data_IF_083180595104
#
_entry.id   IF_083180595104
#
_cell.length_a   1.000
_cell.length_b   1.000
_cell.length_c   1.000
_cell.angle_alpha   90.00
_cell.angle_beta   90.00
_cell.angle_gamma   90.00
#
_symmetry.space_group_name_H-M   'P 1'
#
loop_
_entity.id
_entity.type
_entity.pdbx_description
1 polymer ?
#
# COMPACT_ATOMS: atom_id res chain seq x y z
N UNK A 1 43.79 29.17 -2.84
CA UNK A 1 43.25 28.39 -2.04
C UNK A 1 42.87 26.98 -2.24
N UNK A 2 43.80 26.20 -2.01
CA UNK A 2 43.43 24.35 -2.72
C UNK A 2 41.96 23.99 -1.62
N UNK A 3 40.74 23.74 -2.86
CA UNK A 3 39.86 23.13 -2.04
C UNK A 3 39.51 21.40 -2.19
N UNK A 4 40.13 20.82 -1.12
CA UNK A 4 40.51 19.70 -0.44
C UNK A 4 39.12 18.96 -0.71
N UNK A 5 38.44 18.28 -1.20
CA UNK A 5 37.49 17.47 -1.81
C UNK A 5 37.66 16.20 -1.11
N UNK A 6 37.21 16.19 0.35
CA UNK A 6 37.61 15.19 1.64
C UNK A 6 36.04 14.60 1.24
N UNK A 7 36.52 13.18 1.11
CA UNK A 7 35.40 12.28 1.07
C UNK A 7 34.28 11.97 2.15
N UNK A 8 34.69 12.35 3.03
CA UNK A 8 33.94 12.66 4.34
C UNK A 8 33.23 13.49 5.00
N UNK A 9 31.84 13.14 4.52
CA UNK A 9 30.38 14.20 4.71
C UNK A 9 30.54 15.05 5.98
N UNK A 10 31.00 13.99 7.15
CA UNK A 10 30.66 14.67 8.34
C UNK A 10 31.46 15.81 8.55
N UNK A 11 32.63 15.63 7.83
CA UNK A 11 33.27 17.03 7.81
C UNK A 11 33.14 18.35 7.49
N UNK A 12 32.19 18.09 6.21
CA UNK A 12 31.56 19.42 5.77
C UNK A 12 30.51 20.30 6.82
N UNK A 13 29.86 19.67 7.85
CA UNK A 13 29.01 20.19 9.09
C UNK A 13 29.67 20.74 9.84
N UNK A 14 30.77 20.04 10.34
CA UNK A 14 31.63 20.98 11.43
C UNK A 14 32.41 22.27 10.68
N UNK A 15 33.03 22.25 9.71
CA UNK A 15 33.42 23.54 8.95
C UNK A 15 32.19 24.64 8.98
N UNK A 16 31.12 24.28 8.81
CA UNK A 16 29.74 25.24 8.35
C UNK A 16 29.83 25.46 10.09
N UNK A 17 29.88 25.32 11.03
CA UNK A 17 29.78 25.87 12.61
C UNK A 17 30.48 26.36 13.31
N UNK A 18 31.64 26.34 12.62
CA UNK A 18 33.31 27.73 13.38
C UNK A 18 33.48 28.74 13.04
N UNK A 19 32.50 29.37 11.21
CA UNK A 19 33.02 30.38 11.28
C UNK A 19 32.06 31.71 11.26
N UNK A 20 30.94 31.13 12.31
CA UNK A 20 29.86 32.64 12.87
C UNK A 20 30.46 33.89 13.43
N UNK A 21 31.97 34.00 13.54
CA UNK A 21 32.57 35.25 14.32
C UNK A 21 33.48 36.40 13.63
N UNK A 22 33.08 36.15 12.17
CA UNK A 22 33.30 37.71 11.41
C UNK A 22 32.72 38.06 10.11
N UNK A 23 31.80 38.65 10.60
CA UNK A 23 31.38 39.42 9.57
C UNK A 23 32.20 40.72 8.99
N UNK A 24 32.66 40.33 7.90
CA UNK A 24 33.55 41.58 6.74
C UNK A 24 34.22 40.67 5.95
N UNK A 25 33.65 41.26 4.17
CA UNK A 25 34.24 40.55 2.90
C UNK A 25 33.61 39.84 2.52
N UNK A 26 32.46 39.66 2.36
CA UNK A 26 31.69 38.71 1.33
C UNK A 26 32.23 39.11 -0.46
N UNK A 27 33.13 38.52 -0.91
CA UNK A 27 33.61 39.14 -2.56
C UNK A 27 31.71 38.55 -3.41
N UNK A 28 31.74 39.33 -4.30
CA UNK A 28 30.80 38.94 -5.44
C UNK A 28 31.14 37.10 -5.17
N UNK A 29 32.61 36.89 -5.65
CA UNK A 29 32.89 35.57 -6.07
C UNK A 29 32.26 34.17 -5.30
N UNK A 30 32.01 34.87 -3.79
CA UNK A 30 31.64 33.80 -2.79
C UNK A 30 30.07 33.58 -3.13
N UNK A 31 29.35 34.46 -3.32
CA UNK A 31 27.47 34.20 -3.44
C UNK A 31 27.26 33.07 -4.67
N UNK A 32 28.57 33.26 -6.02
CA UNK A 32 28.10 31.89 -6.60
C UNK A 32 28.31 30.84 -5.92
N UNK A 33 29.56 30.56 -5.13
CA UNK A 33 29.94 29.66 -4.64
C UNK A 33 28.52 29.04 -3.69
N UNK A 34 28.40 29.89 -2.74
CA UNK A 34 27.22 29.04 -1.77
C UNK A 34 26.03 28.92 -2.38
N UNK A 35 25.98 29.76 -3.91
CA UNK A 35 24.52 29.32 -4.49
C UNK A 35 24.62 27.87 -5.03
N UNK A 36 25.76 27.91 -5.77
CA UNK A 36 26.22 26.16 -6.42
C UNK A 36 25.90 25.19 -4.98
N UNK A 37 26.63 25.29 -4.03
CA UNK A 37 26.54 24.53 -2.73
C UNK A 37 25.46 24.54 -2.38
N UNK A 38 24.47 25.10 -2.11
CA UNK A 38 23.09 25.14 -2.00
C UNK A 38 22.32 24.19 -3.16
N UNK A 39 22.30 24.84 -4.09
CA UNK A 39 21.74 23.72 -5.14
C UNK A 39 22.52 22.54 -5.39
N UNK A 40 23.59 22.33 -4.59
CA UNK A 40 24.17 20.51 -5.06
C UNK A 40 23.70 19.98 -3.42
N UNK A 41 23.01 20.55 -2.59
CA UNK A 41 22.74 20.14 -1.25
C UNK A 41 21.50 20.09 -1.39
N UNK A 42 20.95 20.64 -2.65
CA UNK A 42 18.77 20.67 -2.29
C UNK A 42 19.01 19.45 -3.78
N UNK A 43 19.71 19.22 -4.97
CA UNK A 43 19.71 18.02 -5.57
C UNK A 43 19.97 17.04 -4.66
N UNK A 44 20.99 17.16 -3.85
CA UNK A 44 21.09 16.01 -2.97
C UNK A 44 20.43 15.58 -1.92
N UNK A 45 19.58 16.02 -1.53
CA UNK A 45 18.34 15.83 -0.81
C UNK A 45 17.63 15.43 -1.47
N UNK A 46 17.35 15.22 -2.74
CA UNK A 46 16.37 15.11 -4.12
C UNK A 46 16.83 13.32 -4.34
N UNK A 47 18.09 12.66 -4.05
CA UNK A 47 18.87 11.69 -4.18
C UNK A 47 18.98 10.92 -2.73
N UNK A 48 18.01 11.09 -1.84
CA UNK A 48 17.32 9.61 -1.10
C UNK A 48 17.70 8.08 -1.99
N UNK A 49 18.56 7.36 -1.60
CA UNK A 49 18.55 5.94 -2.10
C UNK A 49 17.27 5.36 -1.36
N UNK A 50 16.47 5.43 -2.52
CA UNK A 50 14.94 5.11 -2.19
C UNK A 50 14.87 3.29 -2.03
N UNK A 51 14.90 3.19 -0.65
CA UNK A 51 14.90 0.95 -0.49
C UNK A 51 13.72 0.61 -1.34
N UNK A 52 14.20 -0.16 -2.00
CA UNK A 52 13.13 -0.82 -3.30
C UNK A 52 12.41 -2.10 -2.20
N UNK A 53 11.39 -2.53 -2.53
CA UNK A 53 10.66 -2.94 -1.70
C UNK A 53 9.32 -3.67 -2.74
N UNK A 54 9.25 -4.93 -2.90
CA UNK A 54 8.36 -5.47 -3.92
C UNK A 54 6.87 -5.66 -3.04
N UNK A 55 6.31 -5.87 -3.67
CA UNK A 55 4.55 -5.49 -3.72
C UNK A 55 3.97 -6.72 -4.72
N UNK A 56 3.83 -7.64 -3.45
CA UNK A 56 3.50 -9.11 -3.67
C UNK A 56 2.12 -9.15 -4.64
N UNK A 57 1.58 -8.50 -5.21
CA UNK A 57 0.31 -7.98 -6.18
C UNK A 57 0.29 -7.95 -7.50
N UNK A 58 -0.46 -8.49 -7.82
CA UNK A 58 -1.28 -7.96 -9.60
C UNK A 58 -2.46 -7.00 -9.97
N UNK A 59 -2.71 -6.75 -8.41
CA UNK A 59 -3.88 -5.45 -8.47
C UNK A 59 -2.90 -3.99 -8.36
N UNK A 60 -3.35 -3.49 -9.57
CA UNK A 60 -2.53 -2.09 -10.06
C UNK A 60 -3.01 -1.20 -8.65
N UNK A 61 -4.11 -1.28 -8.37
CA UNK A 61 -5.43 -0.30 -7.29
C UNK A 61 -4.42 -0.98 -6.05
N UNK A 62 -4.35 -2.00 -5.67
CA UNK A 62 -3.80 -1.65 -4.48
C UNK A 62 -2.25 -0.98 -4.25
N UNK A 63 -1.55 -1.53 -5.20
CA UNK A 63 -0.20 -0.75 -5.58
C UNK A 63 -0.19 0.87 -5.34
N UNK A 64 -1.47 1.53 -6.46
CA UNK A 64 -1.66 3.36 -6.02
C UNK A 64 -1.79 3.04 -4.66
N UNK A 65 -2.78 2.52 -4.09
CA UNK A 65 -3.36 3.15 -2.85
C UNK A 65 -2.05 3.33 -1.68
N UNK A 66 -1.40 2.73 -1.81
CA UNK A 66 0.42 2.60 -0.95
C UNK A 66 1.50 3.60 -1.56
N UNK A 67 1.66 4.18 -2.65
CA UNK A 67 2.84 3.74 -3.71
C UNK A 67 3.13 5.54 -3.07
N UNK A 68 2.29 6.65 -3.27
CA UNK A 68 3.12 7.99 -3.22
C UNK A 68 3.47 7.97 -1.61
N UNK A 69 2.76 7.82 -0.19
CA UNK A 69 2.69 8.18 1.39
C UNK A 69 4.36 6.94 1.46
N UNK A 70 4.15 5.93 0.69
CA UNK A 70 5.85 5.02 0.87
C UNK A 70 7.16 6.02 0.04
N UNK A 71 6.46 6.31 -0.97
CA UNK A 71 7.54 7.29 -1.71
C UNK A 71 7.80 8.51 -0.87
N UNK A 72 7.17 9.19 -0.18
CA UNK A 72 7.36 10.55 0.48
C UNK A 72 8.07 9.68 1.55
N UNK A 73 7.83 8.42 2.66
CA UNK A 73 8.78 7.82 3.17
C UNK A 73 10.76 7.14 2.59
N UNK A 74 10.86 7.34 1.53
CA UNK A 74 11.78 6.95 0.90
C UNK A 74 11.89 5.88 0.22
N UNK A 75 10.25 5.07 0.39
CA UNK A 75 10.26 3.68 -0.17
C UNK A 75 10.19 3.89 -1.53
N UNK A 76 10.91 3.11 -2.35
CA UNK A 76 10.41 2.49 -4.17
C UNK A 76 9.33 1.43 -3.85
N UNK A 77 8.09 1.64 -3.81
CA UNK A 77 7.34 0.20 -4.04
C UNK A 77 7.19 -0.07 -5.66
N UNK A 78 7.74 -1.42 -5.74
CA UNK A 78 7.40 -2.07 -7.12
C UNK A 78 6.56 -3.35 -7.15
N UNK A 79 5.87 -3.73 -8.08
CA UNK A 79 5.20 -4.61 -7.89
C UNK A 79 5.37 -6.01 -8.87
N UNK A 80 4.67 -7.03 -8.79
CA UNK A 80 5.24 -7.97 -9.48
C UNK A 80 5.00 -8.42 -11.08
N UNK A 81 4.45 -7.04 -11.43
CA UNK A 81 4.71 -6.78 -12.94
C UNK A 81 5.49 -5.92 -13.27
N UNK A 82 6.25 -5.97 -12.74
CA UNK A 82 8.12 -4.85 -13.16
C UNK A 82 8.92 -5.41 -12.68
N UNK A 83 8.49 -7.21 -12.01
CA UNK A 83 10.01 -8.11 -12.63
C UNK A 83 9.59 -8.81 -13.45
N UNK A 84 10.38 -9.64 -14.13
CA UNK A 84 10.52 -10.68 -15.28
C UNK A 84 10.24 -11.89 -14.69
N UNK A 85 10.31 -12.77 -13.51
CA UNK A 85 9.88 -13.86 -13.20
C UNK A 85 8.37 -14.00 -12.87
N UNK A 86 8.00 -14.81 -13.11
CA UNK A 86 6.27 -15.25 -13.24
C UNK A 86 6.35 -16.01 -11.93
N UNK A 87 5.80 -15.78 -11.03
CA UNK A 87 6.24 -16.73 -10.13
C UNK A 87 4.37 -17.38 -9.73
N UNK A 88 4.51 -18.68 -9.84
CA UNK A 88 2.94 -19.56 -9.52
C UNK A 88 3.09 -19.73 -7.55
N UNK A 89 1.83 -19.17 -7.54
CA UNK A 89 1.34 -19.27 -5.73
C UNK A 89 -0.06 -19.96 -5.20
N UNK A 90 0.35 -20.99 -4.93
CA UNK A 90 -0.60 -21.52 -4.59
C UNK A 90 -1.02 -20.95 -3.23
N UNK A 91 -2.19 -19.80 -3.29
CA UNK A 91 -2.93 -19.30 -2.02
C UNK A 91 -3.68 -19.96 -1.09
N UNK A 92 -3.24 -20.82 -0.58
CA UNK A 92 -3.96 -22.19 0.52
C UNK A 92 -4.21 -21.62 1.69
N UNK A 93 -3.68 -20.83 2.18
CA UNK A 93 -3.99 -20.11 3.46
C UNK A 93 -5.21 -20.19 4.01
N UNK A 94 -5.46 -20.46 5.36
CA UNK A 94 -6.67 -20.47 6.11
C UNK A 94 -7.58 -18.85 6.06
N UNK A 95 -6.26 -18.39 6.02
CA UNK A 95 -7.03 -16.33 6.32
C UNK A 95 -6.00 -15.69 5.55
N UNK A 96 -6.18 -14.08 6.17
CA UNK A 96 -5.46 -12.96 4.86
C UNK A 96 -4.32 -13.42 5.36
N UNK A 97 -3.71 -13.28 6.71
CA UNK A 97 -2.64 -13.14 7.07
C UNK A 97 -1.74 -14.30 6.47
N UNK A 98 -2.02 -15.72 6.02
CA UNK A 98 -1.81 -17.03 5.95
C UNK A 98 -1.00 -16.68 4.51
N UNK A 99 -2.03 -16.40 3.75
CA UNK A 99 -2.27 -15.74 2.29
C UNK A 99 -0.96 -14.56 2.10
N UNK A 100 -1.17 -13.67 2.94
CA UNK A 100 -0.20 -12.48 3.33
C UNK A 100 1.17 -12.96 3.20
N UNK A 101 1.21 -14.47 3.97
CA UNK A 101 2.41 -14.90 4.55
C UNK A 101 3.09 -15.74 3.23
N UNK A 102 2.24 -16.41 2.66
CA UNK A 102 2.76 -17.04 1.55
C UNK A 102 3.04 -16.30 0.32
N UNK A 103 2.30 -15.28 -0.04
CA UNK A 103 3.22 -14.58 -1.01
C UNK A 103 4.24 -13.97 -0.74
N UNK A 104 4.43 -13.10 0.70
CA UNK A 104 5.57 -11.86 0.70
C UNK A 104 7.34 -13.51 0.85
N UNK A 105 6.74 -14.37 1.52
CA UNK A 105 8.05 -15.24 1.76
C UNK A 105 8.35 -15.92 -0.19
N UNK A 106 6.95 -16.53 -0.71
CA UNK A 106 7.41 -16.82 -2.39
C UNK A 106 8.36 -16.05 -3.00
N UNK A 107 7.70 -14.85 -3.12
CA UNK A 107 8.20 -13.01 -4.00
C UNK A 107 9.77 -13.57 -2.96
N UNK A 108 10.10 -13.07 -1.59
CA UNK A 108 11.29 -12.86 -1.10
C UNK A 108 12.30 -14.16 -1.14
N UNK A 109 12.06 -15.19 -1.29
CA UNK A 109 12.65 -16.33 -1.89
C UNK A 109 13.18 -16.40 -3.10
N UNK A 110 12.66 -16.15 -3.91
CA UNK A 110 13.14 -15.79 -4.96
C UNK A 110 13.72 -14.39 -5.80
N UNK A 111 13.33 -13.06 -5.17
CA UNK A 111 14.09 -12.16 -5.62
C UNK A 111 14.97 -11.42 -4.86
N UNK A 112 14.91 -12.32 -3.66
CA UNK A 112 16.00 -10.98 -2.47
C UNK A 112 15.56 -9.60 -1.82
N UNK A 113 14.22 -9.34 -2.87
CA UNK A 113 13.63 -7.92 -2.14
C UNK A 113 12.85 -8.09 -0.97
N UNK A 114 12.93 -6.93 -0.23
CA UNK A 114 11.88 -6.58 0.98
C UNK A 114 10.58 -6.64 0.27
N UNK A 115 9.86 -8.26 0.87
CA UNK A 115 8.38 -8.33 0.37
C UNK A 115 7.57 -8.11 1.00
N UNK A 116 6.02 -7.10 0.48
CA UNK A 116 4.57 -6.80 1.37
C UNK A 116 4.31 -8.51 0.34
N UNK A 117 3.48 -9.04 1.15
CA UNK A 117 2.55 -9.64 1.01
C UNK A 117 1.19 -9.07 1.76
N UNK A 118 0.07 -9.12 0.78
CA UNK A 118 -1.51 -8.71 1.15
C UNK A 118 -2.39 -9.43 0.95
N UNK A 119 -3.23 -9.78 1.60
CA UNK A 119 -4.89 -10.36 0.71
C UNK A 119 -5.50 -9.99 2.05
N UNK A 120 -6.90 -10.40 1.66
CA UNK A 120 -8.53 -10.03 1.88
C UNK A 120 -9.08 -11.16 2.54
N UNK A 121 -10.33 -11.17 3.48
CA UNK A 121 -11.11 -12.19 3.38
C UNK A 121 -12.60 -11.41 3.54
N UNK A 122 -13.49 -11.59 3.18
CA UNK A 122 -15.20 -11.12 2.89
C UNK A 122 -15.62 -12.13 3.81
N UNK A 123 -16.53 -11.66 4.82
CA UNK A 123 -17.38 -12.23 6.21
C UNK A 123 -18.71 -11.65 5.65
N UNK A 124 -20.12 -12.26 5.78
CA UNK A 124 -21.30 -12.03 5.03
C UNK A 124 -21.66 -12.93 6.22
N UNK A 125 -22.49 -12.09 7.19
CA UNK A 125 -23.21 -12.63 8.23
C UNK A 125 -24.43 -12.87 7.38
N UNK A 126 -25.26 -13.83 8.14
CA UNK A 126 -26.33 -15.12 7.69
C UNK A 126 -26.43 -16.01 6.51
N UNK A 127 -24.93 -16.02 6.14
CA UNK A 127 -25.65 -16.73 5.16
C UNK A 127 -25.11 -18.71 5.84
N UNK A 128 -24.68 -19.30 4.67
CA UNK A 128 -24.32 -20.54 5.08
C UNK A 128 -22.73 -20.76 5.27
N UNK A 129 -22.10 -21.54 5.94
CA UNK A 129 -20.49 -21.66 5.95
C UNK A 129 -19.78 -21.68 4.74
N UNK A 130 -20.72 -22.75 3.74
CA UNK A 130 -20.42 -23.17 2.42
C UNK A 130 -20.02 -22.12 1.81
N UNK A 131 -21.08 -21.18 1.35
CA UNK A 131 -21.04 -20.28 0.63
C UNK A 131 -20.44 -18.98 0.82
N UNK A 132 -19.75 -19.26 2.44
CA UNK A 132 -18.58 -18.25 2.91
C UNK A 132 -17.52 -17.59 2.01
N UNK A 133 -17.67 -16.35 1.17
CA UNK A 133 -16.27 -16.34 0.90
C UNK A 133 -15.14 -15.99 1.07
N UNK A 134 -14.79 -15.99 2.63
CA UNK A 134 -13.00 -16.55 3.33
C UNK A 134 -12.22 -15.28 2.11
N UNK A 135 -11.23 -16.46 1.99
CA UNK A 135 -9.71 -15.99 1.61
C UNK A 135 -10.40 -15.82 -0.19
N UNK A 136 -11.59 -16.51 -0.50
CA UNK A 136 -11.75 -17.20 -2.09
C UNK A 136 -12.92 -16.03 -2.72
N UNK A 137 -12.65 -14.77 -2.47
CA UNK A 137 -13.83 -13.63 -3.06
C UNK A 137 -14.05 -13.71 -4.56
N UNK A 138 -12.61 -13.94 -5.10
CA UNK A 138 -12.53 -13.78 -6.05
C UNK A 138 -12.43 -15.49 -6.94
N UNK A 139 -12.49 -16.45 -5.95
CA UNK A 139 -12.48 -17.45 -6.61
C UNK A 139 -13.99 -18.72 -6.33
N UNK A 140 -15.08 -18.74 -6.82
CA UNK A 140 -15.93 -19.52 -6.57
C UNK A 140 -15.98 -20.58 -7.75
N UNK A 141 -16.13 -21.60 -6.90
CA UNK A 141 -16.47 -23.31 -7.80
C UNK A 141 -15.29 -23.77 -8.48
N UNK A 142 -14.15 -23.11 -7.89
CA UNK A 142 -12.57 -23.39 -8.93
C UNK A 142 -12.50 -22.35 -9.83
N UNK A 143 -13.30 -21.35 -10.07
CA UNK A 143 -13.24 -20.61 -11.49
C UNK A 143 -13.00 -19.20 -10.55
N UNK A 144 -11.73 -18.51 -11.39
CA UNK A 144 -11.58 -16.94 -10.46
C UNK A 144 -12.28 -16.21 -11.93
N UNK A 145 -13.15 -15.08 -10.96
CA UNK A 145 -14.38 -14.42 -11.77
C UNK A 145 -13.29 -13.46 -12.17
N UNK A 146 -14.09 -12.73 -13.17
CA UNK A 146 -13.71 -11.20 -13.56
C UNK A 146 -14.95 -10.09 -12.80
N UNK A 147 -14.74 -8.66 -12.95
CA UNK A 147 -14.98 -8.05 -12.16
C UNK A 147 -16.69 -7.97 -12.19
N UNK A 148 -17.21 -8.35 -13.41
CA UNK A 148 -18.79 -8.38 -14.29
C UNK A 148 -19.17 -9.46 -13.16
N UNK A 149 -18.39 -10.50 -13.31
CA UNK A 149 -18.77 -12.09 -12.90
C UNK A 149 -19.02 -11.88 -11.05
N UNK A 150 -18.16 -11.23 -10.76
CA UNK A 150 -18.05 -10.99 -9.07
C UNK A 150 -19.39 -10.23 -8.59
N UNK A 151 -19.69 -8.87 -9.76
CA UNK A 151 -20.89 -8.30 -9.16
C UNK A 151 -22.25 -9.15 -9.47
N UNK A 152 -22.19 -10.18 -10.60
CA UNK A 152 -23.26 -11.20 -10.68
C UNK A 152 -23.70 -11.84 -9.51
N UNK A 153 -22.45 -12.51 -9.29
CA UNK A 153 -22.27 -13.45 -8.28
C UNK A 153 -22.86 -12.94 -7.01
N UNK A 154 -21.78 -11.85 -6.48
CA UNK A 154 -22.48 -11.59 -4.97
C UNK A 154 -24.07 -10.94 -4.82
N UNK A 155 -23.79 -10.09 -6.17
CA UNK A 155 -25.97 -9.90 -6.45
C UNK A 155 -26.41 -11.24 -6.08
N UNK A 156 -26.46 -11.84 -6.55
CA UNK A 156 -27.09 -12.91 -6.34
C UNK A 156 -27.38 -13.57 -4.76
N UNK A 157 -26.40 -13.76 -4.70
CA UNK A 157 -25.91 -14.21 -3.01
C UNK A 157 -27.03 -13.32 -2.11
N UNK A 158 -26.52 -12.01 -2.52
CA UNK A 158 -27.08 -10.95 -1.31
C UNK A 158 -28.62 -11.26 -1.88
N UNK A 159 -29.86 -11.41 -2.58
CA UNK A 159 -30.64 -11.37 -3.04
C UNK A 159 -31.41 -12.88 -3.54
N UNK A 160 -30.61 -13.88 -2.27
CA UNK A 160 -31.11 -14.97 -2.03
C UNK A 160 -31.27 -15.12 -0.47
N UNK A 161 -30.75 -14.28 0.16
CA UNK A 161 -30.38 -13.64 1.53
C UNK A 161 -31.55 -12.82 2.36
N UNK A 162 -31.83 -12.00 1.18
CA UNK A 162 -32.82 -10.82 1.66
C UNK A 162 -32.63 -9.81 1.26
N UNK A 163 -31.83 -9.60 0.31
CA UNK A 163 -31.84 -8.36 -0.71
C UNK A 163 -30.71 -7.09 0.03
N UNK A 164 -29.98 -7.41 1.31
CA UNK A 164 -29.36 -6.37 2.25
C UNK A 164 -28.74 -7.32 3.09
N UNK A 165 -26.78 -7.80 3.23
CA UNK A 165 -26.20 -8.74 4.10
C UNK A 165 -25.33 -7.77 5.21
N UNK A 166 -25.35 -7.60 6.31
CA UNK A 166 -24.20 -6.95 6.67
C UNK A 166 -22.80 -7.60 6.69
N UNK A 167 -21.78 -7.31 5.94
CA UNK A 167 -20.35 -7.90 5.77
C UNK A 167 -19.58 -7.36 6.56
N UNK A 168 -17.80 -8.03 6.12
CA UNK A 168 -16.78 -7.38 7.00
C UNK A 168 -15.80 -7.47 5.97
N UNK A 169 -14.66 -6.78 5.51
CA UNK A 169 -13.50 -6.83 5.55
C UNK A 169 -12.36 -7.92 6.25
N UNK A 170 -12.00 -8.13 5.99
CA UNK A 170 -10.28 -8.78 7.24
C UNK A 170 -9.19 -8.75 6.40
N UNK A 171 -8.29 -7.91 6.21
CA UNK A 171 -7.36 -7.60 5.84
C UNK A 171 -5.50 -8.15 6.20
N UNK A 172 -5.17 -8.86 6.36
CA UNK A 172 -3.76 -9.53 6.38
C UNK A 172 -2.52 -8.52 5.65
N UNK A 173 -1.67 -8.30 6.24
CA UNK A 173 -0.44 -7.96 5.75
C UNK A 173 1.10 -8.48 6.33
N UNK A 174 2.07 -8.83 5.37
CA UNK A 174 3.33 -9.49 6.01
C UNK A 174 4.13 -8.60 5.48
N UNK A 175 4.94 -8.41 6.36
CA UNK A 175 6.49 -7.73 5.55
C UNK A 175 7.32 -9.03 5.56
N UNK A 176 8.41 -9.30 4.79
CA UNK A 176 9.34 -10.22 4.42
C UNK A 176 10.77 -9.88 4.28
N UNK A 177 11.83 -10.14 5.31
CA UNK A 177 12.85 -9.13 4.96
C UNK A 177 14.17 -10.48 5.23
N UNK A 178 15.59 -9.84 5.05
CA UNK A 178 16.54 -10.84 5.54
C UNK A 178 16.93 -10.57 6.98
N UNK A 179 16.10 -10.00 7.41
CA UNK A 179 16.23 -9.32 9.28
C UNK A 179 15.20 -10.38 10.16
N UNK A 180 13.97 -10.48 8.87
CA UNK A 180 12.48 -11.60 9.89
C UNK A 180 11.07 -10.75 9.13
N UNK A 181 10.24 -11.72 9.78
CA UNK A 181 8.91 -11.37 9.30
C UNK A 181 7.72 -10.41 10.31
N UNK A 182 7.21 -9.39 9.84
CA UNK A 182 6.25 -8.58 10.46
C UNK A 182 5.38 -8.65 10.14
N UNK A 183 3.91 -9.02 11.19
CA UNK A 183 2.48 -9.43 10.54
C UNK A 183 1.90 -8.40 11.37
N UNK A 184 0.97 -7.69 10.00
CA UNK A 184 -0.06 -6.90 10.71
C UNK A 184 -1.71 -6.99 10.61
N UNK A 185 -2.65 -7.28 11.39
CA UNK A 185 -4.11 -7.54 10.42
C UNK A 185 -5.19 -6.44 10.79
N UNK A 186 -5.70 -6.19 10.06
CA UNK A 186 -6.77 -4.97 10.58
C UNK A 186 -8.02 -5.43 9.82
N UNK A 187 -9.38 -4.74 10.67
CA UNK A 187 -10.43 -4.73 9.51
C UNK A 187 -11.04 -3.14 9.45
N UNK A 188 -11.82 -3.00 8.75
CA UNK A 188 -12.67 -1.96 8.44
C UNK A 188 -14.22 -2.36 8.83
N UNK A 189 -14.80 -0.97 9.30
CA UNK A 189 -16.01 -1.25 10.17
C UNK A 189 -17.24 -1.64 8.85
N UNK A 190 -17.79 -2.69 9.30
CA UNK A 190 -18.71 -3.42 9.01
C UNK A 190 -19.46 -2.51 7.89
N UNK A 191 -20.30 -3.23 6.56
CA UNK A 191 -21.33 -2.32 5.48
C UNK A 191 -21.83 -3.41 5.14
N UNK A 192 -22.68 -2.79 4.12
CA UNK A 192 -23.83 -3.53 4.07
C UNK A 192 -23.31 -4.04 2.25
N UNK A 193 -23.67 -4.96 1.76
CA UNK A 193 -24.01 -6.09 0.89
C UNK A 193 -25.19 -5.71 0.24
N UNK A 194 -25.34 -5.07 -0.87
CA UNK A 194 -27.19 -5.00 -1.73
C UNK A 194 -27.35 -5.88 -2.73
N UNK A 195 -28.22 -6.35 -3.23
CA UNK A 195 -28.64 -6.77 -4.58
C UNK A 195 -28.39 -5.95 -5.17
N UNK A 196 -28.47 -4.39 -5.18
CA UNK A 196 -28.82 -3.68 -6.57
C UNK A 196 -27.42 -2.83 -6.48
N UNK A 197 -26.72 -3.32 -7.85
CA UNK A 197 -25.56 -2.24 -7.88
C UNK A 197 -25.60 -1.23 -8.77
N UNK A 198 -24.94 -0.07 -8.72
CA UNK A 198 -25.05 1.11 -8.90
C UNK A 198 -23.85 1.12 -10.16
N UNK A 199 -24.23 1.98 -11.52
CA UNK A 199 -23.61 1.97 -12.76
C UNK A 199 -22.06 2.12 -12.64
N UNK A 200 -21.53 2.72 -11.79
CA UNK A 200 -20.22 3.08 -11.37
C UNK A 200 -19.56 2.42 -10.88
N UNK A 201 -17.75 1.81 -11.56
CA UNK A 201 -17.43 0.83 -10.56
C UNK A 201 -15.86 1.41 -10.82
N UNK A 202 -15.04 0.84 -9.36
CA UNK A 202 -13.65 1.15 -9.04
C UNK A 202 -12.84 0.06 -9.89
N UNK A 203 -12.09 0.24 -10.64
CA UNK A 203 -11.20 -0.34 -10.92
C UNK A 203 -10.38 -1.47 -10.47
N UNK A 204 -10.70 -2.18 -10.00
CA UNK A 204 -9.98 -3.37 -9.07
C UNK A 204 -10.29 -3.56 -7.61
N UNK A 205 -12.14 -3.12 -7.58
CA UNK A 205 -12.98 -3.30 -6.36
C UNK A 205 -13.97 -3.28 -7.44
N UNK A 206 -14.58 -4.25 -7.57
CA UNK A 206 -15.52 -4.65 -8.34
C UNK A 206 -16.77 -4.81 -7.24
N UNK A 207 -16.54 -5.18 -5.97
CA UNK A 207 -17.52 -5.17 -5.26
C UNK A 207 -18.24 -3.78 -4.34
N UNK A 208 -17.28 -2.82 -4.56
CA UNK A 208 -17.00 -1.31 -4.26
C UNK A 208 -18.48 -0.74 -4.62
N UNK A 209 -19.50 -1.16 -5.83
CA UNK A 209 -20.97 -1.14 -6.64
C UNK A 209 -21.92 -1.67 -5.87
N UNK A 210 -21.93 -2.58 -4.95
CA UNK A 210 -22.88 -2.88 -4.05
C UNK A 210 -22.67 -3.20 -2.79
N UNK A 211 -21.10 -2.15 -2.18
CA UNK A 211 -21.21 -1.94 -0.97
C UNK A 211 -21.60 -0.95 -0.34
N UNK A 212 -22.46 -0.77 0.53
CA UNK A 212 -22.88 0.77 0.98
C UNK A 212 -22.79 0.69 2.18
N UNK A 213 -22.33 2.34 2.97
CA UNK A 213 -21.72 2.29 4.21
C UNK A 213 -23.25 2.78 5.04
N UNK A 214 -23.74 2.18 5.72
CA UNK A 214 -24.58 2.12 6.70
C UNK A 214 -25.24 3.02 7.66
N UNK A 215 -24.21 4.14 7.92
CA UNK A 215 -24.47 5.84 8.37
C UNK A 215 -25.18 6.83 7.07
N UNK A 216 -24.55 6.80 5.86
CA UNK A 216 -24.75 7.48 4.94
C UNK A 216 -25.75 6.85 3.87
N UNK A 217 -25.48 5.73 4.16
CA UNK A 217 -26.28 5.10 2.28
C UNK A 217 -25.67 5.00 1.54
N UNK A 218 -24.60 5.39 1.26
CA UNK A 218 -23.40 6.07 -0.29
C UNK A 218 -23.16 4.41 -0.63
N UNK A 219 -22.81 4.16 -1.55
CA UNK A 219 -21.69 3.39 -1.93
C UNK A 219 -20.20 3.47 -2.40
N UNK A 220 -19.59 2.53 -1.97
CA UNK A 220 -18.02 2.42 -2.10
C UNK A 220 -17.44 3.48 -3.11
N UNK A 221 -18.42 2.86 -4.13
CA UNK A 221 -17.77 3.54 -5.88
C UNK A 221 -17.72 4.87 -5.73
N UNK A 222 -19.08 5.66 -4.97
CA UNK A 222 -19.12 7.38 -5.17
C UNK A 222 -18.23 7.63 -3.88
N UNK A 223 -17.48 6.94 -3.12
CA UNK A 223 -16.34 7.85 -2.40
C UNK A 223 -14.96 8.13 -3.04
N UNK A 224 -14.59 7.69 -4.13
CA UNK A 224 -13.27 7.98 -4.67
C UNK A 224 -13.33 9.36 -5.47
N UNK A 225 -14.77 9.98 -5.98
CA UNK A 225 -14.68 11.34 -6.29
C UNK A 225 -15.10 12.45 -5.47
N UNK A 226 -15.44 11.93 -4.80
CA UNK A 226 -15.37 12.47 -3.45
C UNK A 226 -14.26 13.30 -2.73
N UNK A 227 -13.74 14.33 -3.01
CA UNK A 227 -12.36 15.03 -1.93
C UNK A 227 -12.94 14.95 -1.05
N UNK A 228 -13.54 14.37 -0.31
CA UNK A 228 -13.81 14.57 1.36
C UNK A 228 -13.17 13.90 2.09
N UNK A 229 -11.82 15.21 2.49
CA UNK A 229 -10.96 15.19 3.35
C UNK A 229 -11.03 14.06 4.49
N UNK A 230 -12.51 13.94 5.18
CA UNK A 230 -12.59 13.23 6.21
C UNK A 230 -12.32 11.39 5.70
N UNK A 231 -12.12 11.13 4.59
CA UNK A 231 -12.05 9.95 4.54
C UNK A 231 -11.04 9.67 3.63
N UNK A 232 -10.09 10.77 3.11
CA UNK A 232 -8.53 10.61 3.08
C UNK A 232 -7.37 10.08 3.85
N UNK A 233 -7.81 10.94 5.35
CA UNK A 233 -7.30 9.98 6.25
C UNK A 233 -8.08 8.91 6.71
N UNK A 234 -7.72 7.56 5.81
CA UNK A 234 -8.59 6.55 6.41
C UNK A 234 -7.12 6.26 7.33
N UNK A 235 -7.48 6.24 8.83
CA UNK A 235 -6.89 5.99 9.59
C UNK A 235 -6.42 4.57 9.93
N UNK A 236 -6.72 3.76 9.35
CA UNK A 236 -6.65 2.33 8.82
C UNK A 236 -5.36 2.35 7.41
N UNK A 237 -5.41 3.63 6.51
CA UNK A 237 -4.23 3.78 6.02
C UNK A 237 -2.84 3.94 6.08
N UNK A 238 -2.90 5.23 7.56
CA UNK A 238 -1.81 5.66 8.14
C UNK A 238 -1.40 4.79 8.88
N UNK A 239 -2.36 3.45 9.85
CA UNK A 239 -1.94 2.47 10.26
C UNK A 239 -0.89 2.05 9.66
N UNK A 240 -1.66 1.39 8.99
CA UNK A 240 -0.72 0.50 7.75
C UNK A 240 0.87 1.19 6.94
N UNK A 241 0.76 2.46 6.73
CA UNK A 241 1.93 2.92 6.24
C UNK A 241 3.46 2.65 6.96
N UNK A 242 2.32 3.59 8.59
CA UNK A 242 3.19 3.18 9.71
C UNK A 242 3.96 1.64 10.09
N UNK A 243 2.80 0.73 9.99
CA UNK A 243 3.59 -0.77 10.09
C UNK A 243 4.26 -1.01 9.05
N UNK A 244 3.96 -0.38 7.74
CA UNK A 244 5.53 -1.06 6.45
C UNK A 244 6.62 -0.15 7.32
N UNK A 245 7.25 1.35 7.56
CA UNK A 245 7.91 2.24 7.21
C UNK A 245 8.54 1.48 8.96
N UNK A 246 7.61 0.88 10.12
CA UNK A 246 8.65 0.33 10.79
C UNK A 246 8.92 -0.54 10.57
N UNK A 247 8.70 -1.30 9.84
CA UNK A 247 9.01 -2.64 9.77
C UNK A 247 10.52 -3.11 8.48
N UNK A 248 10.29 -1.75 8.38
CA UNK A 248 11.81 -1.83 7.28
C UNK A 248 12.39 -0.99 7.64
N UNK A 249 12.88 -0.34 8.57
CA UNK A 249 13.66 0.38 9.60
C UNK A 249 13.86 -0.58 10.77
N UNK A 250 13.72 -1.35 11.43
CA UNK A 250 13.61 -2.15 12.48
C UNK A 250 14.61 -3.21 12.08
#
# INVERSE_FOLDING_TARGET
MRILIVEDELNLASIYRNKNSNRRYINRRWKLHIHTVNVCFLLWKEKKVKMKVLFATTNPAKVKRYKEQLSENGIELISINDIDEKIDINENGKDAIENAYIKAKTYYDKTKIPTIGMDDCLFIEGISEEEQPGTNVRRVNGKRLNDEEMIEHYTKLVKKYGNKLTAKWVYGMVIYTDEGVSKFTWSKDDFYLVDKPIEKKNVGYPLDSISVIPETGKYFAELVEQKDEKYKKEESIEKVINFIVKSLNS
#
